data_IF_615779948615
#
_entry.id   IF_615779948615
#
_cell.length_a   1.000
_cell.length_b   1.000
_cell.length_c   1.000
_cell.angle_alpha   90.00
_cell.angle_beta   90.00
_cell.angle_gamma   90.00
#
_symmetry.space_group_name_H-M   'P 1'
#
loop_
_entity.id
_entity.type
_entity.pdbx_description
1 polymer ?
#
# COMPACT_ATOMS: atom_id res chain seq x y z
N UNK A 1 -6.17 -10.06 24.69
CA UNK A 1 -4.98 -9.52 24.26
C UNK A 1 -5.07 -7.96 23.66
N UNK A 2 -4.12 -7.07 23.21
CA UNK A 2 -5.05 -5.69 22.31
C UNK A 2 -4.37 -6.37 21.10
N UNK A 3 -4.96 -6.70 19.98
CA UNK A 3 -4.54 -6.30 18.39
C UNK A 3 -4.07 -5.05 18.68
N UNK A 4 -2.88 -4.78 18.37
CA UNK A 4 -1.90 -2.76 18.24
C UNK A 4 -2.82 -3.00 16.69
N UNK A 5 -3.80 -2.64 16.53
CA UNK A 5 -4.34 -2.22 15.17
C UNK A 5 -3.36 -1.30 14.64
N UNK A 6 -1.52 -1.53 14.31
CA UNK A 6 -0.79 -0.91 13.39
C UNK A 6 -1.54 -0.10 12.32
N UNK A 7 -0.88 1.13 12.21
CA UNK A 7 -1.95 2.40 11.61
C UNK A 7 -1.16 1.77 10.04
N UNK A 8 -1.91 1.61 8.80
CA UNK A 8 -1.73 0.57 7.60
C UNK A 8 -0.68 1.27 7.33
N UNK A 9 -0.13 2.54 7.73
CA UNK A 9 1.33 3.54 7.19
C UNK A 9 2.44 2.90 7.78
N UNK A 10 2.41 2.76 9.20
CA UNK A 10 2.93 2.28 10.01
C UNK A 10 4.06 0.54 9.05
N UNK A 11 3.18 0.07 8.29
CA UNK A 11 3.36 -1.86 7.88
C UNK A 11 3.94 -1.10 6.40
N UNK A 12 3.17 -0.08 5.64
CA UNK A 12 3.53 0.31 4.38
C UNK A 12 4.56 1.40 4.24
N UNK A 13 5.06 1.68 5.44
CA UNK A 13 6.74 2.62 5.85
C UNK A 13 7.63 1.14 5.98
N UNK A 14 7.43 0.33 6.46
CA UNK A 14 8.07 -0.44 6.68
C UNK A 14 8.88 -2.33 5.42
N UNK A 15 7.39 -1.07 4.33
CA UNK A 15 7.48 -2.91 3.54
C UNK A 15 8.71 -2.60 2.73
N UNK A 16 9.38 -3.61 2.39
CA UNK A 16 10.89 -3.48 1.16
C UNK A 16 10.18 -3.63 -0.17
N UNK A 17 11.04 -3.69 -0.55
CA UNK A 17 11.03 -3.02 -2.37
C UNK A 17 10.99 -4.52 -3.25
N UNK A 18 9.68 -4.90 -3.81
CA UNK A 18 9.51 -6.05 -4.27
C UNK A 18 8.70 -7.14 -3.34
N UNK A 19 7.92 -6.55 -1.64
CA UNK A 19 8.08 -7.27 -0.83
C UNK A 19 6.29 -7.38 -1.60
N UNK A 20 6.10 -8.66 -0.84
CA UNK A 20 4.67 -9.24 -1.33
C UNK A 20 3.57 -8.64 -0.43
N UNK A 21 2.76 -8.08 -0.17
CA UNK A 21 1.52 -7.63 0.26
C UNK A 21 0.25 -8.31 0.04
N UNK A 22 -0.68 -7.96 0.77
CA UNK A 22 -2.00 -8.41 1.10
C UNK A 22 -2.68 -6.51 1.47
N UNK A 23 -3.41 -6.00 1.12
CA UNK A 23 -4.20 -4.66 1.43
C UNK A 23 -5.83 -4.54 1.22
N UNK A 24 -6.41 -4.16 1.73
CA UNK A 24 -8.13 -3.84 1.39
C UNK A 24 -8.47 -2.29 1.59
N UNK A 25 -9.22 -2.25 0.49
CA UNK A 25 -9.62 -0.83 0.22
C UNK A 25 -11.26 -0.90 -0.73
N UNK A 26 -11.77 -0.22 0.37
CA UNK A 26 -13.92 -0.38 -0.33
C UNK A 26 -14.51 -2.11 0.41
N UNK A 27 -14.13 -2.43 1.27
CA UNK A 27 -14.35 -3.70 1.14
C UNK A 27 -13.61 -4.74 0.27
N UNK A 28 -12.85 -4.57 -0.58
CA UNK A 28 -12.26 -5.21 -1.69
C UNK A 28 -10.82 -5.98 -1.12
N UNK A 29 -9.86 -6.71 -1.20
CA UNK A 29 -9.31 -7.20 -0.60
C UNK A 29 -7.99 -7.94 -2.05
N UNK A 30 -6.83 -7.21 -2.13
CA UNK A 30 -5.91 -7.51 -3.41
C UNK A 30 -4.22 -7.94 -2.73
N UNK A 31 -3.81 -8.47 -4.09
CA UNK A 31 -2.93 -8.98 -3.09
C UNK A 31 -2.09 -8.60 -4.66
N UNK A 32 -0.77 -8.21 -4.11
CA UNK A 32 0.23 -7.42 -4.95
C UNK A 32 1.41 -7.11 -4.17
N UNK A 33 2.68 -6.58 -4.98
CA UNK A 33 3.91 -6.33 -4.76
C UNK A 33 4.19 -5.01 -4.75
N UNK A 34 5.01 -3.95 -3.77
CA UNK A 34 5.36 -3.10 -3.80
C UNK A 34 6.51 -3.20 -4.87
N UNK A 35 6.33 -1.85 -5.83
CA UNK A 35 6.86 -1.67 -7.16
C UNK A 35 7.94 -0.57 -6.66
N UNK A 36 7.26 0.15 -6.10
CA UNK A 36 8.14 1.51 -5.64
C UNK A 36 7.79 2.10 -4.34
N UNK A 37 8.02 2.73 -3.90
CA UNK A 37 7.75 3.35 -2.27
C UNK A 37 8.91 4.70 -2.24
N UNK A 38 8.29 5.59 -1.82
CA UNK A 38 8.84 7.24 -1.10
C UNK A 38 8.33 7.41 0.15
N UNK A 39 9.45 7.47 1.09
CA UNK A 39 8.73 7.82 2.29
C UNK A 39 10.06 9.33 2.42
N UNK A 40 8.80 10.64 2.99
CA UNK A 40 8.94 11.54 3.18
C UNK A 40 8.91 11.92 4.43
N UNK A 41 9.49 13.02 5.18
CA UNK A 41 8.84 13.63 6.55
C UNK A 41 7.36 13.66 6.66
N UNK A 42 6.88 14.57 5.83
CA UNK A 42 5.44 14.13 6.22
C UNK A 42 4.55 13.51 4.97
N UNK A 43 5.18 12.72 4.53
CA UNK A 43 4.08 11.67 3.41
C UNK A 43 4.98 10.35 2.88
N UNK A 44 3.89 10.01 2.62
CA UNK A 44 4.45 8.04 2.35
C UNK A 44 3.86 7.94 0.87
N UNK A 45 4.45 7.41 0.32
CA UNK A 45 3.19 6.45 -0.91
C UNK A 45 4.37 5.59 -1.76
N UNK A 46 3.56 4.27 -2.04
CA UNK A 46 3.43 2.98 -2.49
C UNK A 46 3.01 2.73 -3.53
N UNK A 47 3.73 1.82 -4.61
CA UNK A 47 2.91 1.76 -5.91
C UNK A 47 3.11 0.03 -5.79
N UNK A 48 1.54 -0.42 -5.65
CA UNK A 48 1.34 -1.70 -5.23
C UNK A 48 0.92 -2.50 -7.02
N UNK A 49 1.80 -3.13 -7.37
CA UNK A 49 1.40 -3.87 -8.78
C UNK A 49 0.26 -5.41 -8.61
N UNK A 50 -0.31 -5.79 -9.01
CA UNK A 50 -1.11 -7.16 -8.68
C UNK A 50 -1.01 -7.89 -9.42
N UNK A 51 -1.18 -9.16 -9.72
CA UNK A 51 -0.87 -10.37 -10.60
C UNK A 51 -1.84 -10.03 -11.85
N UNK A 52 -2.98 -9.29 -11.52
CA UNK A 52 -3.47 -8.97 -12.78
C UNK A 52 -3.64 -7.47 -13.37
N UNK A 53 -1.83 -7.16 -13.23
CA UNK A 53 -1.38 -6.13 -13.92
C UNK A 53 -1.95 -4.70 -13.62
N UNK A 54 -3.60 -4.93 -12.63
CA UNK A 54 -3.39 -3.53 -11.85
C UNK A 54 -3.16 -2.80 -10.64
N UNK A 55 -2.42 -1.57 -11.01
CA UNK A 55 -1.35 -0.80 -10.23
C UNK A 55 -2.16 -0.07 -9.26
N UNK A 56 -1.87 0.20 -8.01
CA UNK A 56 -2.59 0.83 -7.39
C UNK A 56 -1.39 2.06 -6.52
N UNK A 57 -1.95 2.95 -6.44
CA UNK A 57 -0.82 3.93 -5.47
C UNK A 57 -1.53 4.14 -4.62
N UNK A 58 -0.96 3.86 -3.24
CA UNK A 58 -1.25 4.19 -1.86
C UNK A 58 -0.44 5.29 -1.57
N UNK A 59 -1.38 6.17 -1.00
CA UNK A 59 -0.40 7.61 -0.20
C UNK A 59 -1.19 8.13 1.42
N UNK A 60 -0.43 8.31 1.92
CA UNK A 60 -0.76 9.24 3.22
C UNK A 60 -0.32 10.22 3.64
N UNK A 61 -0.53 10.82 4.61
CA UNK A 61 0.23 12.22 5.05
C UNK A 61 0.34 12.06 6.64
N UNK A 62 1.52 12.85 6.85
CA UNK A 62 1.84 12.98 8.65
C UNK A 62 0.75 13.83 8.98
N UNK A 63 -0.05 14.29 9.62
CA UNK A 63 -0.83 15.11 10.48
C UNK A 63 -0.60 15.04 11.60
N UNK A 64 0.24 15.29 12.50
CA UNK A 64 -0.07 14.76 14.18
C UNK A 64 -0.32 12.83 14.44
N UNK A 65 0.42 12.45 13.51
CA UNK A 65 -0.09 11.05 13.16
C UNK A 65 -0.49 10.65 11.95
N UNK A 66 -0.22 9.12 11.28
CA UNK A 66 -0.45 8.76 9.81
C UNK A 66 -2.28 9.10 9.75
N UNK A 67 -2.61 10.01 8.25
CA UNK A 67 -3.64 9.88 8.17
C UNK A 67 -4.46 8.30 7.41
N UNK A 68 -5.42 8.18 7.08
CA UNK A 68 -5.84 7.18 6.52
C UNK A 68 -5.57 6.89 5.28
N UNK A 69 -4.54 6.14 4.98
CA UNK A 69 -4.01 5.85 3.33
C UNK A 69 -5.27 5.90 2.80
N UNK A 70 -4.81 6.64 1.28
CA UNK A 70 -5.34 6.48 0.26
C UNK A 70 -5.05 5.88 -0.94
N UNK A 71 -6.06 5.03 -1.63
CA UNK A 71 -5.77 4.07 -2.52
C UNK A 71 -6.31 4.60 -4.00
N UNK A 72 -5.11 4.98 -4.84
CA UNK A 72 -5.56 5.66 -6.21
C UNK A 72 -5.73 4.08 -7.01
N UNK A 73 -6.06 3.79 -8.51
CA UNK A 73 -6.01 2.89 -9.45
C UNK A 73 -4.84 3.68 -10.59
N UNK A 74 -4.22 3.44 -10.69
CA UNK A 74 -2.72 3.86 -11.63
C UNK A 74 -3.16 3.33 -13.34
N UNK A 75 -3.34 3.95 -13.96
CA UNK A 75 -3.50 2.84 -15.40
C UNK A 75 -1.91 3.33 -16.27
N UNK A 76 -1.26 3.70 -15.88
CA UNK A 76 -0.23 4.06 -16.04
C UNK A 76 0.26 5.50 -16.92
N UNK A 77 -0.92 6.42 -17.03
CA UNK A 77 -0.67 7.86 -17.21
C UNK A 77 -0.20 8.35 -15.88
N UNK A 78 0.56 9.89 -16.42
CA UNK A 78 1.11 10.86 -15.33
C UNK A 78 0.17 11.55 -14.38
N UNK A 79 -0.93 11.60 -15.10
CA UNK A 79 -2.66 12.41 -14.54
C UNK A 79 -3.90 11.68 -14.38
N UNK A 80 -3.70 10.21 -15.00
CA UNK A 80 -5.25 9.22 -14.63
C UNK A 80 -5.05 8.37 -13.72
N UNK A 81 -5.40 8.68 -12.49
CA UNK A 81 -5.66 8.22 -11.32
C UNK A 81 -7.12 8.21 -10.98
N UNK A 82 -7.74 7.23 -10.89
CA UNK A 82 -9.17 6.62 -10.21
C UNK A 82 -9.09 6.54 -8.49
N UNK A 83 -9.72 6.95 -7.82
CA UNK A 83 -9.65 7.19 -6.66
C UNK A 83 -11.13 5.52 -6.14
N UNK A 84 -10.05 4.53 -5.44
CA UNK A 84 -10.88 3.57 -5.31
C UNK A 84 -11.08 3.86 -4.18
N UNK A 85 -10.57 4.17 -2.96
CA UNK A 85 -11.29 4.26 -1.77
C UNK A 85 -10.21 4.65 -0.68
N UNK A 86 -10.65 4.29 0.95
CA UNK A 86 -9.41 4.62 1.99
C UNK A 86 -9.06 3.11 2.56
N UNK A 87 -7.84 2.81 2.37
CA UNK A 87 -7.07 1.27 2.71
C UNK A 87 -7.74 1.10 4.59
N UNK A 88 -8.50 0.39 4.43
CA UNK A 88 -8.95 -0.03 5.77
C UNK A 88 -7.90 -1.26 6.25
N UNK A 89 -7.08 -1.82 5.67
CA UNK A 89 -5.90 -2.73 6.07
C UNK A 89 -4.59 -3.09 5.40
N UNK A 90 -3.50 -3.74 6.22
CA UNK A 90 -2.87 -3.57 4.89
C UNK A 90 -1.97 -5.04 6.03
N UNK A 91 -1.60 -5.81 5.03
CA UNK A 91 -0.52 -7.48 5.79
C UNK A 91 1.18 -7.33 4.38
N UNK A 92 2.25 -7.20 5.33
CA UNK A 92 2.98 -7.63 4.42
C UNK A 92 3.37 -9.39 4.78
N UNK A 93 3.36 -9.66 3.26
CA UNK A 93 3.53 -11.27 3.37
C UNK A 93 4.57 -11.55 3.13
N UNK A 94 5.67 -10.76 3.03
CA UNK A 94 7.56 -10.93 2.77
C UNK A 94 7.41 -11.03 1.53
N UNK A 95 8.90 -11.36 1.68
CA UNK A 95 9.40 -11.68 0.43
C UNK A 95 8.99 -12.88 -0.51
N UNK A 96 8.56 -12.89 -1.85
CA UNK A 96 8.61 -14.32 -2.70
C UNK A 96 9.71 -15.20 -2.16
N UNK A 97 9.91 -15.94 -1.22
CA UNK A 97 10.95 -17.15 -1.10
C UNK A 97 11.23 -17.81 -2.57
N UNK A 98 11.50 -17.34 -3.48
CA UNK A 98 11.93 -18.73 -4.91
C UNK A 98 11.93 -19.89 -4.13
N UNK A 99 11.45 -20.53 -3.99
CA UNK A 99 11.41 -22.39 -3.75
C UNK A 99 12.54 -22.74 -4.17
N UNK A 100 13.27 -23.62 -3.44
CA UNK A 100 14.57 -23.83 -3.57
C UNK A 100 14.14 -25.29 -4.90
#
# INVERSE_FOLDING_TARGET
MATCEENPAETLSSLGMLERLRFEVADEQFEGYSHRKRVEDDRLWVVVRTREDRVFRIETQWANGWLAPLVDEYDGGEDSVEPVGTLSSVEALGYASGGA
#
